data_IF_823215732245
#
_entry.id   IF_823215732245
#
_cell.length_a   1.000
_cell.length_b   1.000
_cell.length_c   1.000
_cell.angle_alpha   90.00
_cell.angle_beta   90.00
_cell.angle_gamma   90.00
#
_symmetry.space_group_name_H-M   'P 1'
#
loop_
_entity.id
_entity.type
_entity.pdbx_description
1 polymer ?
#
# COMPACT_ATOMS: atom_id res chain seq x y z
N UNK A 1 16.66 -16.88 13.59
CA UNK A 1 17.12 -16.03 12.54
C UNK A 1 16.04 -14.63 13.20
N UNK A 2 15.94 -13.60 13.43
CA UNK A 2 15.03 -12.73 13.65
C UNK A 2 14.26 -12.08 12.30
N UNK A 3 13.35 -11.77 12.67
CA UNK A 3 13.02 -10.95 10.74
C UNK A 3 13.04 -9.99 11.12
N UNK A 4 13.43 -8.97 10.30
CA UNK A 4 13.55 -7.42 10.16
C UNK A 4 11.99 -6.60 10.25
N UNK A 5 12.27 -5.39 11.33
CA UNK A 5 11.17 -4.84 11.15
C UNK A 5 11.67 -3.43 10.64
N UNK A 6 10.73 -3.07 9.83
CA UNK A 6 10.58 -1.79 8.91
C UNK A 6 10.18 -0.38 10.19
N UNK A 7 11.31 0.53 9.93
CA UNK A 7 10.08 2.04 10.27
C UNK A 7 8.92 2.00 10.18
N UNK A 8 8.26 2.73 11.21
CA UNK A 8 6.53 2.70 10.89
C UNK A 8 6.72 3.69 9.97
N UNK A 9 5.60 3.41 8.81
CA UNK A 9 5.09 3.69 7.74
C UNK A 9 4.41 4.73 8.52
N UNK A 10 3.73 6.03 7.40
CA UNK A 10 2.49 6.62 7.73
C UNK A 10 1.27 6.43 6.74
N UNK A 11 0.18 6.84 7.19
CA UNK A 11 -0.85 6.50 6.45
C UNK A 11 -0.77 7.22 5.31
N UNK A 12 -1.52 7.09 4.49
CA UNK A 12 -1.20 7.63 2.93
C UNK A 12 0.00 6.97 2.41
N UNK A 13 0.99 6.17 2.70
CA UNK A 13 2.16 5.73 2.23
C UNK A 13 1.41 4.82 1.25
N UNK A 14 2.36 4.37 0.24
CA UNK A 14 2.13 3.47 -0.98
C UNK A 14 3.10 2.69 -0.80
N UNK A 15 2.55 1.25 -0.21
CA UNK A 15 4.36 0.23 0.16
C UNK A 15 4.16 -0.67 -0.82
N UNK A 16 5.03 -1.50 -0.75
CA UNK A 16 5.36 -2.92 -1.39
C UNK A 16 4.82 -3.96 -0.78
N UNK A 17 3.98 -4.72 -1.31
CA UNK A 17 2.95 -5.66 -0.21
C UNK A 17 2.99 -7.08 -0.78
N UNK A 18 3.24 -8.11 0.07
CA UNK A 18 3.13 -9.20 -0.62
C UNK A 18 1.41 -9.71 0.25
N UNK A 19 0.90 -8.32 0.15
CA UNK A 19 -0.61 -9.09 0.07
C UNK A 19 -1.47 -10.31 -0.13
N UNK A 20 -2.08 -11.04 1.08
CA UNK A 20 -2.57 -11.86 1.35
C UNK A 20 -3.65 -12.33 0.42
N UNK A 21 -3.53 -13.40 -0.27
CA UNK A 21 -5.17 -14.67 -0.76
C UNK A 21 -6.12 -14.41 -0.12
N UNK A 22 -5.33 -15.16 1.29
CA UNK A 22 -6.68 -15.47 1.90
C UNK A 22 -6.36 -15.40 3.05
N UNK A 23 -7.38 -14.48 3.46
CA UNK A 23 -7.24 -13.19 4.94
C UNK A 23 -6.54 -13.64 5.84
N UNK A 24 -4.88 -13.30 4.98
CA UNK A 24 -4.15 -13.15 5.93
C UNK A 24 -3.24 -14.03 6.48
N UNK A 25 -3.39 -15.43 6.30
CA UNK A 25 -2.85 -16.86 6.67
C UNK A 25 -1.62 -16.54 6.12
N UNK A 26 -0.76 -16.33 4.69
CA UNK A 26 -0.02 -16.60 4.20
C UNK A 26 0.41 -15.13 3.08
N UNK A 27 1.52 -15.28 3.28
CA UNK A 27 1.90 -13.45 2.31
C UNK A 27 1.77 -14.13 0.71
N UNK A 28 1.42 -13.31 -0.18
CA UNK A 28 1.04 -13.69 -1.58
C UNK A 28 2.05 -14.14 -2.17
N UNK A 29 2.08 -14.20 -2.94
CA UNK A 29 3.45 -14.82 -4.47
C UNK A 29 4.47 -13.37 -5.02
N UNK A 30 3.25 -12.45 -5.08
CA UNK A 30 3.74 -11.16 -5.84
C UNK A 30 3.61 -9.90 -4.52
N UNK A 31 4.59 -9.13 -4.59
CA UNK A 31 4.40 -7.84 -4.10
C UNK A 31 3.17 -7.33 -5.17
N UNK A 32 2.60 -6.09 -4.65
CA UNK A 32 1.67 -5.35 -5.10
C UNK A 32 1.65 -4.36 -4.26
N UNK A 33 1.19 -3.04 -5.04
CA UNK A 33 1.37 -2.01 -4.24
C UNK A 33 0.08 -2.38 -3.04
N UNK A 34 0.16 -1.35 -1.92
CA UNK A 34 -0.90 -1.49 -0.91
C UNK A 34 -0.93 -0.36 -0.22
N UNK A 35 -2.24 0.86 0.11
CA UNK A 35 -2.29 1.99 0.46
C UNK A 35 -2.11 1.90 2.05
N UNK A 36 -1.19 2.50 2.48
CA UNK A 36 -1.53 2.47 4.59
C UNK A 36 -2.63 3.32 4.68
N UNK A 37 -3.39 2.15 5.52
CA UNK A 37 -4.67 3.12 6.19
C UNK A 37 -4.89 3.86 7.63
N UNK A 38 -3.51 3.07 8.28
CA UNK A 38 -3.74 3.00 9.67
C UNK A 38 -2.49 2.28 10.32
N UNK A 39 -2.17 3.09 10.86
CA UNK A 39 -0.34 2.35 11.78
C UNK A 39 -0.69 1.92 13.24
N UNK A 40 -0.89 1.07 13.64
CA UNK A 40 -0.26 0.25 15.29
C UNK A 40 0.84 0.45 15.72
N UNK A 41 0.87 1.04 16.67
CA UNK A 41 2.73 1.67 17.55
C UNK A 41 2.47 0.99 18.46
N UNK A 42 1.14 0.19 19.15
CA UNK A 42 1.25 -0.52 20.31
C UNK A 42 2.34 -0.81 21.05
N UNK A 43 3.09 -1.70 20.40
CA UNK A 43 4.23 -2.80 20.04
C UNK A 43 5.59 -2.24 19.61
N UNK A 44 5.89 -1.06 19.51
CA UNK A 44 6.88 -0.79 18.59
C UNK A 44 8.28 -1.24 19.09
N UNK A 45 9.28 -1.44 18.68
CA UNK A 45 9.12 -1.47 16.83
C UNK A 45 9.00 -2.04 16.08
N UNK A 46 7.62 -2.99 16.58
CA UNK A 46 7.09 -4.40 15.82
C UNK A 46 5.58 -3.43 15.47
N UNK A 47 5.43 -2.81 14.35
CA UNK A 47 4.49 -2.10 14.01
C UNK A 47 3.63 -2.54 13.64
N UNK A 48 2.40 -2.86 13.40
CA UNK A 48 1.22 -3.30 12.73
C UNK A 48 0.86 -2.12 11.48
N UNK A 49 0.20 -2.19 10.76
CA UNK A 49 0.06 -1.33 9.59
C UNK A 49 -1.88 -2.10 9.60
N UNK A 50 -2.60 -1.37 9.09
CA UNK A 50 -3.46 -1.86 8.06
C UNK A 50 -3.41 -1.38 6.58
N UNK A 51 -3.47 -1.89 5.64
CA UNK A 51 -3.46 -1.69 4.20
C UNK A 51 -4.47 -1.99 3.26
N UNK A 52 -5.06 -1.29 2.20
CA UNK A 52 -5.75 -1.45 1.64
C UNK A 52 -5.15 -2.28 0.25
N UNK A 53 -5.66 -3.30 -0.42
CA UNK A 53 -5.27 -3.86 -1.90
C UNK A 53 -5.00 -2.90 -3.13
N UNK A 54 -4.11 -3.04 -3.36
CA UNK A 54 -4.11 -1.87 -4.87
C UNK A 54 -3.89 -3.02 -5.82
N UNK A 55 -4.51 -2.80 -7.17
CA UNK A 55 -4.59 -3.40 -8.39
C UNK A 55 -4.42 -2.95 -9.63
N UNK A 56 -3.73 -3.11 -10.82
CA UNK A 56 -3.71 -2.37 -12.25
C UNK A 56 -4.48 -3.21 -12.97
N UNK A 57 -5.28 -4.41 -12.56
CA UNK A 57 -6.23 -4.65 -13.25
C UNK A 57 -8.02 -4.58 -13.07
N UNK A 58 -8.26 -4.71 -14.45
CA UNK A 58 -9.68 -3.86 -14.25
C UNK A 58 -9.85 -2.38 -13.69
N UNK A 59 -9.11 -1.73 -14.13
CA UNK A 59 -8.88 -0.11 -13.87
C UNK A 59 -9.94 0.73 -14.53
N UNK A 60 -10.74 -0.13 -15.45
CA UNK A 60 -11.78 0.74 -15.71
C UNK A 60 -13.04 1.03 -15.29
N UNK A 61 -13.02 -0.06 -14.52
CA UNK A 61 -14.37 -0.16 -13.69
C UNK A 61 -14.03 -0.66 -12.07
N UNK A 62 -14.71 0.77 -11.62
CA UNK A 62 -14.31 0.41 -10.03
C UNK A 62 -16.15 0.37 -9.51
N UNK A 63 -15.97 -0.65 -8.47
CA UNK A 63 -16.72 -0.74 -7.28
C UNK A 63 -16.72 0.12 -6.00
N UNK A 64 -18.05 -0.01 -5.20
CA UNK A 64 -17.75 0.37 -4.25
C UNK A 64 -16.67 0.77 -3.32
N UNK A 65 -16.05 1.82 -2.84
CA UNK A 65 -14.85 1.64 -2.12
C UNK A 65 -13.97 1.97 -2.54
N UNK A 66 -13.84 1.99 -3.78
CA UNK A 66 -12.67 1.35 -4.69
C UNK A 66 -12.32 3.17 -4.99
N UNK A 67 -10.93 3.51 -5.25
CA UNK A 67 -10.43 4.96 -6.04
C UNK A 67 -9.49 4.46 -7.09
N UNK A 68 -9.48 5.22 -7.52
CA UNK A 68 -7.93 4.87 -9.00
C UNK A 68 -7.16 6.16 -9.05
N UNK A 69 -6.10 5.95 -9.18
CA UNK A 69 -5.11 6.64 -9.19
C UNK A 69 -4.63 6.50 -10.85
N UNK A 70 -4.08 7.27 -11.93
CA UNK A 70 -4.36 7.00 -12.55
C UNK A 70 -2.69 8.08 -13.50
N UNK A 71 -2.31 8.16 -15.12
CA UNK A 71 -1.58 8.64 -15.15
C UNK A 71 -2.43 10.51 -15.36
N UNK A 72 -3.45 10.67 -15.80
CA UNK A 72 -4.11 11.53 -15.63
C UNK A 72 -4.04 12.34 -14.50
N UNK A 73 -3.70 11.73 -13.28
CA UNK A 73 -3.37 12.15 -12.16
C UNK A 73 -2.56 13.54 -12.10
N UNK A 74 -1.36 13.05 -13.05
CA UNK A 74 -0.32 13.77 -13.20
C UNK A 74 1.02 13.94 -11.98
N UNK A 75 1.23 14.90 -11.28
CA UNK A 75 2.07 15.11 -10.70
C UNK A 75 1.82 13.73 -8.99
N UNK A 76 -0.05 13.74 -9.21
CA UNK A 76 -0.55 12.72 -7.73
C UNK A 76 0.05 11.64 -8.15
N UNK A 77 -0.06 11.08 -9.65
CA UNK A 77 0.33 9.72 -9.84
C UNK A 77 1.72 9.35 -9.78
N UNK A 78 2.79 10.60 -10.18
CA UNK A 78 3.92 10.41 -9.66
C UNK A 78 4.45 9.72 -8.53
N UNK A 79 3.60 10.85 -7.66
CA UNK A 79 3.97 10.82 -6.42
C UNK A 79 3.37 9.78 -5.65
N UNK A 80 2.90 9.04 -6.26
CA UNK A 80 2.53 7.63 -5.62
C UNK A 80 3.60 6.41 -5.94
N UNK A 81 4.02 6.53 -7.32
CA UNK A 81 5.14 6.22 -7.46
C UNK A 81 4.79 5.07 -8.30
N UNK A 82 3.75 4.95 -9.10
CA UNK A 82 2.85 3.97 -9.50
C UNK A 82 3.49 3.63 -11.17
N UNK A 83 4.11 2.68 -11.48
CA UNK A 83 4.17 2.29 -12.89
C UNK A 83 2.55 2.04 -13.39
N UNK A 84 1.74 1.31 -13.32
CA UNK A 84 0.21 1.85 -14.02
C UNK A 84 -0.67 2.08 -13.14
N UNK A 85 -1.74 2.33 -13.85
CA UNK A 85 -2.83 3.07 -13.46
C UNK A 85 -3.43 1.74 -12.11
N UNK A 86 -3.77 2.51 -11.06
CA UNK A 86 -3.91 1.38 -10.08
C UNK A 86 -5.18 2.05 -9.24
N UNK A 87 -6.16 0.90 -8.71
CA UNK A 87 -7.14 0.95 -8.03
C UNK A 87 -6.79 0.49 -6.49
N UNK A 88 -7.29 1.07 -5.69
CA UNK A 88 -7.43 0.50 -4.13
C UNK A 88 -8.28 0.23 -3.71
N UNK A 89 -9.02 -0.50 -3.11
CA UNK A 89 -9.97 -0.55 -2.54
C UNK A 89 -10.18 -0.88 -0.97
N UNK A 90 -11.04 -0.50 0.04
CA UNK A 90 -11.02 -0.10 1.19
C UNK A 90 -12.28 -1.62 1.54
N UNK A 91 -12.55 -2.32 0.67
CA UNK A 91 -13.70 -2.97 1.45
C UNK A 91 -12.42 -4.71 1.28
N UNK A 92 -11.07 -4.35 0.66
CA UNK A 92 -9.64 -5.44 0.91
C UNK A 92 -8.59 -4.95 1.34
N UNK A 93 -9.13 -4.79 3.02
CA UNK A 93 -7.70 -3.93 4.10
C UNK A 93 -7.78 -5.42 4.71
N UNK A 94 -6.12 -5.28 5.29
CA UNK A 94 -6.07 -6.37 6.28
C UNK A 94 -5.13 -5.51 6.93
N UNK A 95 -4.61 -6.01 8.68
CA UNK A 95 -3.72 -5.76 9.06
C UNK A 95 -2.68 -6.67 8.85
N UNK A 96 -1.56 -6.43 8.87
CA UNK A 96 -0.19 -7.01 8.86
C UNK A 96 0.44 -6.57 9.36
N UNK A 97 1.60 -7.37 10.35
CA UNK A 97 3.07 -6.61 10.75
C UNK A 97 3.91 -6.09 9.87
N UNK A 98 4.28 -5.17 10.12
CA UNK A 98 5.73 -4.01 8.97
C UNK A 98 6.67 -4.96 9.16
N UNK A 99 6.89 -6.12 8.76
CA UNK A 99 8.16 -6.79 8.71
C UNK A 99 8.47 -7.18 7.63
N UNK A 100 9.80 -7.58 7.05
CA UNK A 100 10.29 -8.35 5.53
C UNK A 100 9.61 -10.16 5.11
N UNK A 101 9.10 -10.21 5.89
CA UNK A 101 7.92 -11.14 5.55
C UNK A 101 6.94 -10.99 4.82
N UNK A 102 5.94 -9.59 4.82
CA UNK A 102 4.81 -9.41 4.35
C UNK A 102 5.12 -8.28 3.53
N UNK A 103 6.43 -7.25 3.86
CA UNK A 103 6.61 -5.99 3.01
C UNK A 103 8.08 -6.06 2.12
N UNK A 104 8.48 -5.66 1.12
CA UNK A 104 9.71 -5.72 0.49
C UNK A 104 10.37 -4.12 0.08
N UNK A 105 11.21 -4.42 0.01
CA UNK A 105 12.08 -3.07 -0.88
C UNK A 105 11.65 -2.85 -2.49
N UNK A 106 10.54 -2.15 -2.69
CA UNK A 106 10.33 -1.91 -4.22
C UNK A 106 11.94 -2.01 -4.78
N UNK A 107 11.53 -2.88 -6.61
CA UNK A 107 13.20 -2.70 -7.17
C UNK A 107 13.83 -1.42 -7.51
N UNK A 108 12.96 -0.12 -7.59
CA UNK A 108 13.77 0.76 -7.99
C UNK A 108 14.43 1.77 -6.43
N UNK A 109 13.71 1.33 -5.09
CA UNK A 109 13.67 2.05 -3.80
C UNK A 109 13.95 3.44 -3.66
N UNK A 110 12.82 3.73 -4.69
CA UNK A 110 12.65 5.17 -4.66
C UNK A 110 12.38 6.40 -3.33
N UNK A 111 12.41 5.13 -2.12
CA UNK A 111 12.54 6.12 -1.00
C UNK A 111 13.77 4.97 0.26
N UNK A 112 14.54 4.92 -0.57
CA UNK A 112 15.61 4.08 0.13
C UNK A 112 15.71 2.47 0.34
N UNK A 113 16.13 2.37 1.38
CA UNK A 113 15.76 0.25 1.71
C UNK A 113 14.31 0.57 3.02
N UNK A 114 13.37 1.09 2.00
CA UNK A 114 12.07 0.59 2.48
C UNK A 114 11.17 0.30 1.93
N UNK A 115 9.86 -0.49 2.59
CA UNK A 115 8.74 -0.72 1.86
C UNK A 115 8.09 0.13 0.53
N UNK A 116 8.55 1.80 1.11
CA UNK A 116 7.55 2.87 0.29
C UNK A 116 7.88 2.65 -0.81
N UNK A 117 6.87 3.56 -2.03
CA UNK A 117 7.22 3.69 -2.69
C UNK A 117 6.65 4.73 -3.75
N UNK A 118 5.71 5.57 -2.92
CA UNK A 118 5.22 6.82 -3.40
C UNK A 118 4.05 7.06 -1.98
N UNK A 119 3.60 8.37 -1.92
CA UNK A 119 2.56 8.50 -0.86
C UNK A 119 1.39 9.15 -1.69
N UNK A 120 0.11 9.19 -1.14
CA UNK A 120 -1.06 9.61 -2.16
C UNK A 120 -0.92 11.32 -1.46
N UNK A 121 -1.43 11.53 -2.61
CA UNK A 121 -1.21 13.47 -2.73
C UNK A 121 -2.42 13.32 -2.27
N UNK A 122 -2.11 14.68 -1.24
CA UNK A 122 -3.39 15.72 -0.51
C UNK A 122 -4.43 16.07 -1.66
N UNK A 123 -4.14 16.76 -3.11
CA UNK A 123 -5.67 16.26 -3.73
C UNK A 123 -6.48 15.45 -3.67
N UNK A 124 -5.72 13.93 -3.84
CA UNK A 124 -6.75 12.90 -3.72
C UNK A 124 -7.04 12.61 -2.63
N UNK A 125 -6.90 13.10 -1.50
CA UNK A 125 -7.52 12.33 -0.29
C UNK A 125 -9.08 12.77 -0.30
N UNK A 126 -9.44 13.63 -1.28
CA UNK A 126 -11.15 13.27 -1.00
C UNK A 126 -11.59 12.61 -1.98
N UNK A 127 -10.89 12.05 -2.92
CA UNK A 127 -11.43 10.80 -3.75
C UNK A 127 -11.56 9.62 -2.74
N UNK A 128 -10.07 9.51 -2.38
CA UNK A 128 -10.13 8.40 -1.32
C UNK A 128 -11.35 7.90 -0.54
N UNK A 129 -11.48 9.58 0.40
CA UNK A 129 -12.72 9.65 1.86
C UNK A 129 -14.03 9.57 1.00
N UNK A 130 -14.22 9.46 -0.48
CA UNK A 130 -15.40 9.27 -0.93
C UNK A 130 -15.30 7.86 -1.52
N UNK A 131 -14.31 7.09 -1.65
CA UNK A 131 -14.58 5.81 -2.02
C UNK A 131 -14.96 4.60 -0.64
#
# INVERSE_FOLDING_TARGET
>A
MSLRWWPAPEAGDIVWCHFPHDRGIEPGPKPRPALVVKVFDDDAPRHVVQVAYGTSQKTDRLFACEFLIAPVDRAAYKLAGLSYPTKFSFKQTVELPYNEEWFKVPPTAPHGQTPKFGVLHPSLMKRAGAA
#
